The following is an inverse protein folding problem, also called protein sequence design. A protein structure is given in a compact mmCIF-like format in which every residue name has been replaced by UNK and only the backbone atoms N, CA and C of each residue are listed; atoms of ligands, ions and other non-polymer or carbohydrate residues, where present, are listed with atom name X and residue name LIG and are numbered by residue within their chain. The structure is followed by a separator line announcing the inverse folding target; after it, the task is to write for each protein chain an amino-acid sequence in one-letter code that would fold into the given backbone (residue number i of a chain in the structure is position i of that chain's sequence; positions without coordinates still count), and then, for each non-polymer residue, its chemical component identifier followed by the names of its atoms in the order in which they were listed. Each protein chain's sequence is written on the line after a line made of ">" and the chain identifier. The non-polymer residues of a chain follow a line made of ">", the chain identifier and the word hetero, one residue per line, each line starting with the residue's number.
data_IF_526147930054
#
_entry.id   IF_526147930054
#
_cell.length_a   1.000
_cell.length_b   1.000
_cell.length_c   1.000
_cell.angle_alpha   90.00
_cell.angle_beta   90.00
_cell.angle_gamma   90.00
#
_symmetry.space_group_name_H-M   'P 1'
#
loop_
_entity.id
_entity.type
_entity.pdbx_description
1 polymer ?
#
# COMPACT_ATOMS: atom_id res chain seq x y z
N UNK A 1 19.61 -1.85 -2.61
CA UNK A 1 19.43 -0.76 -1.74
C UNK A 1 18.49 0.28 -1.76
N UNK A 2 17.47 0.80 -1.12
CA UNK A 2 16.40 1.46 -0.85
C UNK A 2 17.00 3.00 -0.62
N UNK A 3 16.80 3.52 -2.30
CA UNK A 3 17.12 5.34 -1.68
C UNK A 3 16.35 5.44 -0.42
N UNK A 4 15.38 5.43 -0.25
CA UNK A 4 14.06 6.58 0.42
C UNK A 4 13.64 5.24 1.77
N UNK A 5 14.62 5.18 2.39
CA UNK A 5 14.03 4.35 3.48
C UNK A 5 12.39 4.60 4.47
N UNK A 6 11.63 3.92 4.47
CA UNK A 6 10.25 4.35 5.28
C UNK A 6 10.47 5.12 6.73
N UNK A 7 11.92 4.16 7.24
CA UNK A 7 11.77 4.71 8.62
C UNK A 7 12.61 6.61 8.57
N UNK A 8 13.05 6.88 7.97
CA UNK A 8 13.56 8.23 7.58
C UNK A 8 12.83 9.36 6.53
N UNK A 9 12.09 8.70 5.54
CA UNK A 9 11.22 9.35 4.43
C UNK A 9 9.57 9.50 4.71
N UNK A 10 9.56 8.28 5.52
CA UNK A 10 7.82 8.37 5.50
C UNK A 10 7.64 7.32 4.29
N UNK A 11 6.15 7.50 4.30
CA UNK A 11 5.36 6.45 2.98
C UNK A 11 5.01 7.48 2.00
N UNK A 12 4.00 7.31 1.04
CA UNK A 12 3.75 7.69 -0.15
C UNK A 12 2.05 7.19 0.02
N UNK A 13 1.06 8.23 -0.34
CA UNK A 13 -0.39 7.81 -0.08
C UNK A 13 -0.24 7.26 -1.32
N UNK A 14 -1.13 6.23 -2.05
CA UNK A 14 -1.57 6.15 -3.59
C UNK A 14 -3.14 5.60 -3.53
N UNK A 15 -3.77 5.82 -4.17
CA UNK A 15 -5.25 5.59 -4.15
C UNK A 15 -5.11 4.40 -6.09
N UNK A 16 -5.95 2.90 -5.36
CA UNK A 16 -5.84 2.46 -7.05
C UNK A 16 -6.90 3.10 -7.55
N UNK A 17 -6.28 3.16 -9.00
CA UNK A 17 -7.11 3.77 -10.27
C UNK A 17 -7.52 2.53 -10.89
N UNK A 18 -6.82 1.91 -11.60
CA UNK A 18 -6.71 0.68 -12.17
C UNK A 18 -6.47 -0.62 -11.57
N UNK A 19 -6.80 -1.30 -12.14
CA UNK A 19 -6.40 -3.02 -12.06
C UNK A 19 -6.14 -3.92 -13.45
N UNK A 20 -5.37 -4.40 -14.07
CA UNK A 20 -5.09 -5.05 -14.88
C UNK A 20 -6.10 -6.52 -15.29
N UNK A 21 -6.92 -6.55 -16.24
CA UNK A 21 -8.21 -7.74 -16.28
C UNK A 21 -7.19 -8.39 -16.94
N UNK A 22 -6.01 -8.85 -17.10
CA UNK A 22 -4.86 -9.87 -17.58
C UNK A 22 -3.88 -9.89 -16.92
N UNK A 23 -3.09 -10.85 -16.91
CA UNK A 23 -2.35 -11.17 -16.18
C UNK A 23 -1.22 -11.21 -17.02
N UNK A 24 0.02 -11.09 -16.48
CA UNK A 24 1.27 -10.81 -17.72
C UNK A 24 2.23 -12.78 -17.62
N UNK A 25 3.00 -12.72 -18.31
CA UNK A 25 3.17 -14.42 -18.41
C UNK A 25 3.33 -15.03 -16.92
N UNK A 26 3.67 -14.30 -15.87
CA UNK A 26 4.38 -15.03 -14.97
C UNK A 26 2.58 -15.17 -13.78
N UNK A 27 2.20 -14.31 -14.18
CA UNK A 27 0.94 -14.44 -13.26
C UNK A 27 0.44 -13.28 -12.38
N UNK A 28 1.75 -12.00 -12.81
CA UNK A 28 1.27 -10.76 -12.08
C UNK A 28 0.50 -9.60 -12.74
N UNK A 29 -0.89 -9.18 -11.58
CA UNK A 29 -1.67 -8.56 -11.69
C UNK A 29 -0.60 -6.47 -11.89
N UNK A 30 -0.97 -6.01 -13.15
CA UNK A 30 -0.34 -4.44 -12.91
C UNK A 30 -1.89 -3.83 -12.26
N UNK A 31 -1.22 -3.06 -11.59
CA UNK A 31 -1.90 -1.79 -10.73
C UNK A 31 -1.53 -0.68 -11.14
N UNK A 32 -2.26 0.57 -11.20
CA UNK A 32 -2.45 1.68 -11.75
C UNK A 32 -2.33 2.61 -10.45
N UNK A 33 -1.73 3.24 -9.85
CA UNK A 33 -1.83 3.78 -8.50
C UNK A 33 -1.55 5.24 -8.70
N UNK A 34 -2.52 6.13 -8.22
CA UNK A 34 -2.17 7.52 -8.45
C UNK A 34 -2.27 7.83 -6.90
N UNK A 35 -0.70 8.85 -6.78
CA UNK A 35 -0.10 9.28 -5.54
C UNK A 35 -1.13 10.87 -5.21
N UNK A 36 -1.59 10.55 -4.15
CA UNK A 36 -2.58 11.94 -4.06
C UNK A 36 -1.97 12.92 -3.63
N UNK A 37 -0.47 12.98 -3.30
CA UNK A 37 0.38 14.24 -2.80
C UNK A 37 1.46 14.49 -3.54
N UNK A 38 1.18 13.37 -4.64
CA UNK A 38 2.37 13.45 -5.32
C UNK A 38 3.56 12.60 -4.74
N UNK A 39 4.56 13.38 -4.78
CA UNK A 39 5.78 12.40 -4.38
C UNK A 39 6.50 13.23 -2.99
N UNK A 40 5.47 13.48 -2.39
CA UNK A 40 5.33 14.38 -0.83
C UNK A 40 4.88 13.37 -0.02
N UNK A 41 5.95 12.82 0.92
CA UNK A 41 6.10 11.66 1.53
C UNK A 41 4.79 12.16 3.31
N UNK A 42 4.92 11.21 4.05
CA UNK A 42 3.67 11.54 5.24
C UNK A 42 4.87 12.25 5.98
N UNK A 43 6.28 12.16 6.19
CA UNK A 43 6.81 13.36 6.82
C UNK A 43 7.05 14.64 6.11
N UNK A 44 6.40 14.59 5.41
CA UNK A 44 6.51 16.40 3.87
C UNK A 44 7.50 16.41 3.66
N UNK A 45 8.48 15.34 3.26
CA UNK A 45 9.73 15.16 2.64
C UNK A 45 8.86 15.01 1.31
N UNK A 46 9.95 16.08 0.32
CA UNK A 46 9.95 15.63 -0.94
C UNK A 46 10.87 14.56 -1.55
N UNK A 47 10.13 13.79 -2.35
CA UNK A 47 11.21 12.64 -2.58
C UNK A 47 11.51 13.17 -4.32
N UNK A 48 12.56 13.01 -4.58
CA UNK A 48 13.29 13.21 -6.06
C UNK A 48 12.76 12.27 -7.22
N UNK A 49 12.19 12.70 -8.07
CA UNK A 49 11.42 11.72 -9.02
C UNK A 49 12.68 11.11 -9.86
N UNK A 50 13.07 9.79 -10.09
CA UNK A 50 13.76 9.08 -10.72
C UNK A 50 12.77 8.01 -11.31
N UNK A 51 13.25 7.85 -12.90
CA UNK A 51 12.43 6.77 -13.73
C UNK A 51 12.79 5.30 -13.10
N UNK A 52 11.90 4.57 -13.36
CA UNK A 52 12.11 2.86 -13.07
C UNK A 52 11.96 2.73 -11.24
N UNK A 53 11.89 3.63 -10.51
CA UNK A 53 11.85 3.79 -9.10
C UNK A 53 11.24 2.47 -8.67
N UNK A 54 11.69 2.24 -7.42
CA UNK A 54 11.48 0.75 -7.06
C UNK A 54 11.13 0.88 -5.60
N UNK A 55 9.59 0.25 -5.08
CA UNK A 55 9.70 -0.02 -3.92
C UNK A 55 8.67 -0.98 -3.59
N UNK A 56 7.81 -1.13 -1.86
CA UNK A 56 6.92 -1.70 -2.02
C UNK A 56 5.70 -1.77 -1.35
N UNK A 57 4.59 -1.54 -1.73
CA UNK A 57 3.31 -0.87 -1.03
C UNK A 57 2.22 -1.89 -0.53
N UNK A 58 1.76 -1.67 0.62
CA UNK A 58 0.86 -2.31 1.49
C UNK A 58 -0.31 -2.03 0.92
N UNK A 59 -1.68 -2.83 0.03
CA UNK A 59 -2.84 -2.54 -0.29
C UNK A 59 -3.77 -2.78 0.59
N UNK A 60 -4.81 -1.58 1.55
CA UNK A 60 -5.62 -1.69 2.03
C UNK A 60 -7.16 -2.46 1.15
N UNK A 61 -7.41 -3.72 1.32
CA UNK A 61 -8.29 -4.63 0.49
C UNK A 61 -9.48 -4.21 1.07
N UNK A 62 -9.94 -4.04 2.54
CA UNK A 62 -11.02 -3.74 3.59
C UNK A 62 -11.10 -2.50 4.16
N UNK A 63 -11.67 -1.74 4.52
CA UNK A 63 -11.91 -0.70 5.80
C UNK A 63 -12.02 -1.54 6.97
N UNK A 64 -11.57 -2.63 7.21
CA UNK A 64 -11.40 -3.16 8.97
C UNK A 64 -11.81 -2.19 9.79
N UNK A 65 -12.63 -1.86 9.92
CA UNK A 65 -12.48 -0.99 11.44
C UNK A 65 -11.91 -1.42 12.74
N UNK A 66 -11.26 -0.82 13.69
CA UNK A 66 -10.44 -1.21 14.41
C UNK A 66 -10.63 -2.31 15.71
N UNK A 67 -12.41 -2.02 15.85
CA UNK A 67 -13.06 -3.14 16.48
C UNK A 67 -13.48 -3.79 15.69
N UNK A 68 -13.60 -4.31 14.75
CA UNK A 68 -13.31 -5.75 13.50
C UNK A 68 -12.32 -6.71 13.98
N UNK A 69 -10.95 -5.95 13.79
CA UNK A 69 -9.78 -6.37 14.21
C UNK A 69 -9.74 -7.16 15.34
N UNK A 70 -10.27 -6.45 16.71
CA UNK A 70 -10.45 -6.90 18.08
C UNK A 70 -10.99 -7.87 18.05
N UNK A 71 -12.26 -8.18 17.70
CA UNK A 71 -13.82 -8.53 17.44
C UNK A 71 -12.81 -9.95 16.94
N UNK A 72 -12.28 -10.29 16.06
CA UNK A 72 -11.88 -11.13 15.74
C UNK A 72 -11.37 -12.17 16.57
N UNK A 73 -10.54 -11.78 17.80
CA UNK A 73 -10.04 -12.48 18.41
C UNK A 73 -10.75 -13.14 19.69
N UNK A 74 -11.67 -12.52 19.21
CA UNK A 74 -13.31 -13.00 20.54
C UNK A 74 -14.05 -14.37 19.68
N UNK A 75 -13.69 -14.37 18.10
CA UNK A 75 -15.08 -15.37 17.48
C UNK A 75 -14.42 -16.72 18.11
N UNK A 76 -13.18 -16.83 18.47
CA UNK A 76 -12.46 -17.82 18.63
C UNK A 76 -13.22 -18.81 20.32
N UNK A 77 -13.78 -17.93 20.88
CA UNK A 77 -14.12 -18.13 22.63
C UNK A 77 -15.90 -18.48 22.47
N UNK A 78 -16.51 -18.13 21.52
CA UNK A 78 -17.48 -18.61 21.66
C UNK A 78 -18.15 -19.83 20.34
N UNK A 79 -16.59 -20.13 19.64
CA UNK A 79 -17.40 -22.22 18.93
C UNK A 79 -17.37 -23.05 19.95
N UNK A 80 -18.43 -22.73 20.81
CA UNK A 80 -18.46 -24.14 21.36
C UNK A 80 -19.55 -25.39 20.64
#
# INVERSE_FOLDING_TARGET
>A
MANFPDREFGILKGQVKNISLVPDQDGNLLIDVVLLDGLKSSYQKMIPFQQEMKGSADIITEDLRLIERLLYQFRDVFRR
#
